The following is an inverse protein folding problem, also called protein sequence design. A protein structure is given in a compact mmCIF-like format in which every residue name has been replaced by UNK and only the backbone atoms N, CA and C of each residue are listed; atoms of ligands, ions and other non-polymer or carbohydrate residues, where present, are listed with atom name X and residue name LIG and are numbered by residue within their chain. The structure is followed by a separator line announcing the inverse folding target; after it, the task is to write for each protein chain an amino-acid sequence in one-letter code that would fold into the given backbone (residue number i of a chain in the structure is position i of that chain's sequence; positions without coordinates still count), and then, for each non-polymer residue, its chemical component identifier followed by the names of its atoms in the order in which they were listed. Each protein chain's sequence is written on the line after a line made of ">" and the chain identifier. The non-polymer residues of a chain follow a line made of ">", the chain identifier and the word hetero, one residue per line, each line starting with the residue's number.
data_IF_655098276173
#
_entry.id   IF_655098276173
#
_cell.length_a   1.000
_cell.length_b   1.000
_cell.length_c   1.000
_cell.angle_alpha   90.00
_cell.angle_beta   90.00
_cell.angle_gamma   90.00
#
_symmetry.space_group_name_H-M   'P 1'
#
loop_
_entity.id
_entity.type
_entity.pdbx_description
1 polymer ?
#
# COMPACT_ATOMS: atom_id res chain seq x y z
N UNK A 1 13.09 -13.45 12.76
CA UNK A 1 12.04 -13.30 11.73
C UNK A 1 11.71 -12.11 12.26
N UNK A 2 11.05 -11.75 11.11
CA UNK A 2 10.56 -10.28 10.95
C UNK A 2 9.43 -10.78 10.31
N UNK A 3 8.06 -9.83 10.85
CA UNK A 3 6.55 -10.22 10.00
C UNK A 3 5.94 -8.99 9.64
N UNK A 4 5.66 -8.75 8.57
CA UNK A 4 4.84 -7.51 7.85
C UNK A 4 3.49 -8.26 7.64
N UNK A 5 2.51 -7.08 8.92
CA UNK A 5 1.07 -7.01 8.16
C UNK A 5 0.59 -6.03 7.10
N UNK A 6 0.62 -6.71 5.74
CA UNK A 6 0.34 -5.36 4.86
C UNK A 6 -1.02 -5.61 3.94
N UNK A 7 -1.63 -4.57 4.72
CA UNK A 7 -2.83 -4.04 4.16
C UNK A 7 -3.23 -3.21 3.19
N UNK A 8 -3.99 -2.86 2.53
CA UNK A 8 -4.76 -2.03 1.67
C UNK A 8 -5.75 -1.95 1.13
N UNK A 9 -6.34 -0.27 0.65
CA UNK A 9 -7.88 -0.34 -0.28
C UNK A 9 -8.63 -0.44 0.93
N UNK A 10 -8.54 0.03 1.77
CA UNK A 10 -9.63 0.68 2.85
C UNK A 10 -11.33 1.01 2.76
N UNK A 11 -10.92 1.96 2.05
CA UNK A 11 -11.68 2.74 1.82
C UNK A 11 -12.81 3.02 2.97
N UNK A 12 -12.29 3.65 3.98
CA UNK A 12 -13.32 4.01 5.16
C UNK A 12 -14.32 5.51 4.05
N UNK A 13 -15.54 5.27 4.42
CA UNK A 13 -16.36 5.95 3.98
C UNK A 13 -17.53 6.21 5.11
N UNK A 14 -17.30 6.15 6.26
CA UNK A 14 -18.05 6.43 7.28
C UNK A 14 -19.29 5.53 7.64
N UNK A 15 -19.36 4.17 6.74
CA UNK A 15 -20.35 3.75 6.77
C UNK A 15 -19.85 2.35 7.55
N UNK A 16 -20.99 1.40 8.23
CA UNK A 16 -20.50 0.41 9.26
C UNK A 16 -19.82 -0.66 8.58
N UNK A 17 -20.19 -0.82 7.48
CA UNK A 17 -19.44 -2.02 6.34
C UNK A 17 -18.08 -1.84 6.08
N UNK A 18 -17.38 -0.68 5.73
CA UNK A 18 -16.34 -0.28 5.73
C UNK A 18 -15.12 -0.30 6.92
N UNK A 19 -15.99 -0.39 8.13
CA UNK A 19 -15.24 -0.41 9.06
C UNK A 19 -15.45 -2.01 9.71
N UNK A 20 -16.49 -2.45 9.45
CA UNK A 20 -16.55 -3.98 9.91
C UNK A 20 -15.24 -4.63 8.89
N UNK A 21 -15.45 -4.98 7.92
CA UNK A 21 -14.06 -5.00 6.90
C UNK A 21 -12.60 -5.04 7.64
N UNK A 22 -12.31 -3.47 7.59
CA UNK A 22 -11.10 -3.29 8.51
C UNK A 22 -11.14 -4.25 9.83
N UNK A 23 -12.16 -4.26 10.58
CA UNK A 23 -12.19 -4.99 12.12
C UNK A 23 -12.28 -6.39 11.84
N UNK A 24 -12.86 -7.31 10.84
CA UNK A 24 -12.42 -8.23 10.46
C UNK A 24 -10.58 -8.65 10.21
N UNK A 25 -9.96 -7.83 9.57
CA UNK A 25 -8.67 -8.04 9.77
C UNK A 25 -7.79 -7.51 10.85
N UNK A 26 -8.25 -6.62 11.65
CA UNK A 26 -7.29 -6.10 13.10
C UNK A 26 -7.72 -7.16 13.86
N UNK A 27 -9.51 -7.64 13.82
CA UNK A 27 -8.94 -8.78 14.92
C UNK A 27 -8.45 -10.30 14.62
N UNK A 28 -8.07 -10.50 13.16
CA UNK A 28 -7.53 -11.29 13.07
C UNK A 28 -6.08 -11.65 13.47
N UNK A 29 -6.00 -10.38 13.24
CA UNK A 29 -3.95 -9.83 13.37
C UNK A 29 -3.54 -9.94 15.08
N UNK A 30 -5.04 -9.26 15.69
CA UNK A 30 -5.06 -9.66 17.34
C UNK A 30 -4.92 -11.12 18.29
N UNK A 31 -5.58 -11.87 16.90
CA UNK A 31 -5.59 -13.10 17.33
C UNK A 31 -4.28 -13.98 17.56
N UNK A 32 -3.47 -13.10 16.69
CA UNK A 32 -2.09 -14.04 17.03
C UNK A 32 -0.98 -14.74 18.14
N UNK A 33 -0.67 -15.30 18.13
CA UNK A 33 -0.10 -16.03 19.22
C UNK A 33 1.39 -14.92 20.02
N UNK A 34 2.16 -14.40 18.64
CA UNK A 34 2.82 -13.40 18.64
C UNK A 34 2.69 -12.35 17.40
N UNK A 35 2.50 -11.11 18.31
CA UNK A 35 2.01 -9.53 17.18
C UNK A 35 2.81 -9.94 16.12
N UNK A 36 2.77 -9.04 15.01
CA UNK A 36 3.09 -8.65 13.71
C UNK A 36 4.33 -7.60 14.38
N UNK A 37 5.38 -7.38 13.69
CA UNK A 37 6.43 -6.63 13.90
C UNK A 37 5.76 -4.71 13.51
N UNK A 38 4.93 -4.72 12.33
CA UNK A 38 4.61 -3.43 11.96
C UNK A 38 3.59 -3.78 11.04
N UNK A 39 2.58 -2.69 11.18
CA UNK A 39 1.14 -3.08 10.01
C UNK A 39 1.64 -1.54 8.92
N UNK A 40 1.60 -2.27 7.54
CA UNK A 40 1.78 -1.29 6.32
C UNK A 40 0.82 -1.05 5.74
N UNK A 41 -0.27 0.14 5.64
CA UNK A 41 -1.12 0.25 4.37
C UNK A 41 -1.12 0.84 3.55
N UNK A 42 -0.99 0.38 2.26
CA UNK A 42 -0.48 1.04 0.78
C UNK A 42 -1.40 1.67 -0.13
N UNK A 43 -2.31 2.50 0.97
CA UNK A 43 -3.14 3.54 0.15
C UNK A 43 -4.72 3.35 -0.02
N UNK A 44 -5.23 4.33 -0.06
CA UNK A 44 -6.90 4.08 -0.38
C UNK A 44 -7.40 4.22 0.85
N UNK A 45 -7.01 5.04 1.80
CA UNK A 45 -7.01 4.64 3.21
C UNK A 45 -8.88 5.45 3.12
N UNK A 46 -9.00 6.61 3.34
CA UNK A 46 -10.04 7.10 2.75
C UNK A 46 -10.98 6.72 1.47
N UNK A 47 -12.16 6.68 1.46
CA UNK A 47 -13.00 6.22 -0.07
C UNK A 47 -13.17 8.11 -0.56
N UNK A 48 -13.62 9.23 0.22
CA UNK A 48 -13.23 10.42 -0.19
C UNK A 48 -12.57 11.45 0.09
N UNK A 49 -11.67 11.42 1.00
CA UNK A 49 -10.46 12.21 1.22
C UNK A 49 -10.93 12.88 2.59
N UNK A 50 -12.10 12.76 2.84
CA UNK A 50 -12.77 13.60 4.09
C UNK A 50 -11.75 13.52 5.48
N UNK A 51 -11.60 14.72 5.92
CA UNK A 51 -10.98 14.74 7.52
C UNK A 51 -12.10 13.97 8.41
N UNK A 52 -13.26 13.71 8.29
CA UNK A 52 -13.85 12.89 9.13
C UNK A 52 -13.38 11.70 8.82
N UNK A 53 -13.01 11.21 7.71
CA UNK A 53 -12.70 9.23 7.28
C UNK A 53 -11.47 9.17 7.66
N UNK A 54 -10.25 10.21 7.65
CA UNK A 54 -8.60 9.69 8.52
C UNK A 54 -9.05 9.77 9.86
N UNK A 55 -9.92 10.47 10.83
CA UNK A 55 -10.29 10.50 11.93
C UNK A 55 -10.89 8.87 12.31
N UNK A 56 -11.68 8.50 11.50
CA UNK A 56 -11.84 6.79 11.38
C UNK A 56 -10.35 6.02 11.05
N UNK A 57 -9.90 6.25 9.88
CA UNK A 57 -9.09 5.39 9.92
C UNK A 57 -7.89 5.97 11.11
N UNK A 58 -7.52 6.86 11.96
CA UNK A 58 -6.50 6.37 12.96
C UNK A 58 -7.66 5.83 14.14
N UNK A 59 -8.69 5.85 14.51
CA UNK A 59 -9.14 5.34 15.56
C UNK A 59 -8.86 3.65 15.49
N UNK A 60 -9.13 3.50 14.04
CA UNK A 60 -9.72 1.87 13.68
C UNK A 60 -7.96 1.04 13.15
N UNK A 61 -7.45 2.15 13.27
CA UNK A 61 -5.75 1.27 13.16
C UNK A 61 -5.05 1.67 14.59
N UNK A 62 -5.74 1.80 15.58
CA UNK A 62 -5.09 2.21 16.70
C UNK A 62 -4.11 1.10 17.46
N UNK A 63 -3.21 0.05 16.68
CA UNK A 63 -2.55 -0.83 17.49
C UNK A 63 -1.73 -0.74 18.21
N UNK A 64 -1.27 -1.78 19.07
CA UNK A 64 -0.60 -1.88 19.50
C UNK A 64 1.02 -2.35 19.17
N UNK A 65 1.39 -1.97 17.70
CA UNK A 65 2.77 -2.09 17.08
C UNK A 65 2.19 -1.12 15.83
N UNK A 66 3.80 -0.50 15.32
CA UNK A 66 3.73 0.58 14.19
C UNK A 66 2.94 0.20 13.12
N UNK A 67 2.49 1.63 12.53
CA UNK A 67 1.14 1.30 11.86
C UNK A 67 1.93 2.54 10.98
N UNK A 68 2.43 2.18 9.60
CA UNK A 68 3.22 2.86 8.47
C UNK A 68 2.07 2.73 7.11
N UNK A 69 1.64 3.97 6.51
CA UNK A 69 0.38 4.17 5.88
C UNK A 69 1.14 5.33 5.20
N UNK A 70 0.77 5.26 3.57
CA UNK A 70 1.05 5.96 2.18
C UNK A 70 -0.57 6.12 2.41
N UNK A 71 -0.55 7.61 0.82
CA UNK A 71 -1.80 8.00 0.25
C UNK A 71 -2.11 6.71 -1.20
N UNK A 72 -3.40 6.92 -1.26
CA UNK A 72 -3.70 6.00 -2.87
C UNK A 72 -4.33 7.46 -3.17
N UNK A 73 -4.77 6.69 -4.59
CA UNK A 73 -5.24 8.20 -5.62
C UNK A 73 -6.98 8.89 -4.95
N UNK A 74 -7.99 7.87 -4.31
CA UNK A 74 -8.73 8.25 -3.51
C UNK A 74 -8.76 9.36 -2.20
N UNK A 75 -6.94 9.27 -1.64
CA UNK A 75 -6.70 9.92 -0.38
C UNK A 75 -6.37 11.66 -0.50
N UNK A 76 -6.82 12.88 0.13
CA UNK A 76 -6.47 13.89 -0.37
C UNK A 76 -5.35 14.54 0.44
N UNK A 77 -4.00 14.79 0.08
CA UNK A 77 -3.03 14.92 0.91
C UNK A 77 -3.25 16.17 2.25
N UNK A 78 -3.65 17.20 2.14
CA UNK A 78 -4.19 18.07 3.36
C UNK A 78 -5.06 17.55 4.31
N UNK A 79 -6.51 16.98 4.26
CA UNK A 79 -7.20 16.12 4.94
C UNK A 79 -6.22 15.29 5.59
N UNK A 80 -5.91 14.29 4.58
CA UNK A 80 -4.70 13.78 5.71
C UNK A 80 -4.04 13.45 6.31
N UNK A 81 -3.17 14.23 5.80
CA UNK A 81 -2.17 15.53 7.08
C UNK A 81 -2.77 15.92 8.09
N UNK A 82 -3.78 16.80 8.09
CA UNK A 82 -4.30 16.64 9.57
C UNK A 82 -4.83 15.62 10.31
N UNK A 83 -5.78 14.52 9.45
CA UNK A 83 -6.56 13.61 10.48
C UNK A 83 -5.63 12.55 10.59
N UNK A 84 -4.64 12.06 10.31
CA UNK A 84 -3.22 11.33 10.51
C UNK A 84 -1.58 11.77 10.85
N UNK A 85 -2.11 12.97 11.68
CA UNK A 85 -0.64 13.71 11.75
C UNK A 85 0.37 13.18 13.12
N UNK A 86 -0.07 11.92 13.54
CA UNK A 86 0.32 11.33 14.52
C UNK A 86 1.17 10.11 13.69
N UNK A 87 0.78 9.64 12.65
CA UNK A 87 1.03 8.45 11.69
C UNK A 87 1.75 8.44 10.59
N UNK A 88 1.36 9.94 9.92
CA UNK A 88 2.19 10.25 8.94
C UNK A 88 3.12 11.49 8.73
N UNK A 89 4.32 11.58 9.15
CA UNK A 89 5.41 12.01 9.08
C UNK A 89 6.12 12.72 7.83
N UNK A 90 5.60 14.11 7.49
CA UNK A 90 6.03 14.40 5.85
C UNK A 90 6.01 15.91 6.01
N UNK A 91 6.90 16.48 4.96
CA UNK A 91 7.04 17.82 5.21
C UNK A 91 5.67 18.77 4.43
N UNK A 92 5.83 19.99 4.98
CA UNK A 92 4.10 20.42 4.69
C UNK A 92 3.71 20.46 4.08
N UNK A 93 2.45 21.35 2.89
CA UNK A 93 1.77 21.58 2.60
C UNK A 93 2.15 21.79 0.93
N UNK A 94 1.51 21.29 0.08
CA UNK A 94 2.31 21.02 -1.62
C UNK A 94 3.14 20.37 -1.77
N UNK A 95 3.91 19.14 -1.18
CA UNK A 95 4.82 18.35 -1.21
C UNK A 95 4.20 17.19 -1.11
N UNK A 96 4.74 16.09 -2.00
CA UNK A 96 4.01 14.57 -1.78
C UNK A 96 4.53 14.30 -0.15
N UNK A 97 3.93 13.22 -0.34
CA UNK A 97 3.77 12.47 1.33
C UNK A 97 4.60 11.39 1.28
N UNK A 98 6.20 11.79 1.04
CA UNK A 98 6.94 10.78 1.35
C UNK A 98 7.94 10.44 2.92
N UNK A 99 7.73 9.43 3.10
CA UNK A 99 8.12 8.94 4.24
C UNK A 99 9.72 7.80 4.18
N UNK A 100 10.33 7.79 5.38
CA UNK A 100 11.29 6.51 5.50
C UNK A 100 11.06 6.19 6.97
N UNK A 101 10.94 5.22 7.17
CA UNK A 101 10.68 4.65 9.07
C UNK A 101 11.72 3.54 8.73
N UNK A 102 13.02 3.34 9.84
CA UNK A 102 13.25 2.28 10.18
C UNK A 102 12.40 1.53 11.62
N UNK A 103 12.08 0.53 11.22
CA UNK A 103 11.09 -0.33 12.29
C UNK A 103 11.67 -1.25 12.72
N UNK A 104 12.32 -1.94 13.84
CA UNK A 104 12.92 -2.92 13.92
C UNK A 104 14.78 -3.08 12.80
N UNK A 105 14.37 -4.54 12.69
CA UNK A 105 15.71 -4.76 11.72
C UNK A 105 15.32 -4.41 10.01
N UNK A 106 13.77 -3.87 9.77
CA UNK A 106 13.72 -3.15 8.34
C UNK A 106 13.82 -1.59 7.87
N UNK A 107 14.13 -0.86 6.76
CA UNK A 107 13.39 -0.10 6.34
C UNK A 107 12.31 0.06 5.17
N UNK A 108 11.32 0.95 5.80
CA UNK A 108 10.36 1.06 4.53
C UNK A 108 10.50 2.09 3.98
N UNK A 109 10.14 2.39 2.91
CA UNK A 109 10.64 4.05 1.67
C UNK A 109 9.43 3.70 1.37
N UNK A 110 8.27 4.80 1.93
CA UNK A 110 7.10 4.59 1.45
C UNK A 110 7.24 6.04 0.78
N UNK A 111 6.37 6.22 -0.65
CA UNK A 111 6.89 6.83 -2.06
C UNK A 111 5.17 6.86 -2.18
N UNK A 112 4.57 8.22 -2.08
CA UNK A 112 3.37 9.08 -2.71
C UNK A 112 3.36 8.81 -3.94
N UNK A 113 2.95 7.82 -4.45
CA UNK A 113 2.61 8.24 -6.71
C UNK A 113 1.20 8.56 -6.71
N UNK A 114 0.55 9.46 -5.76
CA UNK A 114 -0.97 9.98 -6.18
C UNK A 114 -0.29 11.54 -7.19
N UNK A 115 -1.83 11.79 -8.15
CA UNK A 115 -1.83 12.35 -8.85
C UNK A 115 -3.00 13.34 -8.64
N UNK A 116 -2.81 14.50 -7.91
CA UNK A 116 -4.38 15.26 -7.26
C UNK A 116 -5.17 15.46 -8.21
N UNK A 117 -6.26 14.75 -8.14
CA UNK A 117 -7.36 14.66 -9.20
C UNK A 117 -7.23 13.55 -10.10
N UNK A 118 -6.59 12.98 -9.93
CA UNK A 118 -6.29 11.33 -11.16
C UNK A 118 -6.27 10.23 -10.43
N UNK A 119 -6.56 8.98 -11.35
CA UNK A 119 -6.80 7.98 -10.36
C UNK A 119 -5.31 6.90 -11.45
N UNK A 120 -5.00 7.45 -11.84
CA UNK A 120 -3.61 6.72 -12.38
C UNK A 120 -2.23 7.42 -11.52
N UNK A 121 -1.04 6.47 -11.25
CA UNK A 121 0.33 7.04 -10.34
C UNK A 121 1.19 7.51 -11.71
N UNK A 122 1.81 8.69 -10.66
CA UNK A 122 3.42 9.02 -11.35
C UNK A 122 4.14 9.76 -10.49
N UNK A 123 4.96 9.35 -10.74
CA UNK A 123 6.47 10.42 -9.65
C UNK A 123 7.02 10.78 -10.67
N UNK A 124 7.15 12.22 -10.30
CA UNK A 124 7.94 13.49 -10.31
C UNK A 124 9.01 12.90 -10.54
N UNK A 125 10.13 14.03 -11.23
CA UNK A 125 11.69 14.01 -11.17
C UNK A 125 12.17 14.05 -10.03
N UNK A 126 11.61 15.26 -9.03
CA UNK A 126 11.89 15.25 -8.01
C UNK A 126 11.64 13.98 -6.81
N UNK A 127 10.63 13.68 -7.05
CA UNK A 127 10.35 12.64 -6.52
C UNK A 127 11.29 11.00 -6.63
N UNK A 128 11.27 10.88 -8.03
CA UNK A 128 12.58 10.04 -8.91
C UNK A 128 13.70 10.31 -8.06
N UNK A 129 14.18 11.74 -7.80
CA UNK A 129 15.61 12.24 -7.04
C UNK A 129 15.70 11.58 -5.65
N UNK A 130 14.49 12.05 -4.64
CA UNK A 130 14.58 11.80 -3.26
C UNK A 130 14.32 10.26 -3.34
N UNK A 131 13.79 9.38 -4.09
CA UNK A 131 13.89 8.11 -3.97
C UNK A 131 15.14 7.28 -4.48
N UNK A 132 15.93 7.93 -5.27
CA UNK A 132 17.15 7.61 -5.23
C UNK A 132 18.23 7.75 -4.62
N UNK A 133 17.88 9.41 -4.08
CA UNK A 133 18.87 9.41 -2.37
C UNK A 133 18.67 8.74 -1.19
N UNK A 134 17.75 8.20 -1.44
CA UNK A 134 17.00 7.35 0.01
C UNK A 134 17.85 6.17 -0.24
N UNK A 135 17.72 5.56 -1.02
CA UNK A 135 17.96 4.32 -1.52
C UNK A 135 19.65 4.32 -2.03
N UNK A 136 20.58 5.14 -1.81
CA UNK A 136 21.93 5.07 -1.63
C UNK A 136 22.46 5.08 -0.47
N UNK A 137 21.47 5.31 0.32
CA UNK A 137 22.25 5.55 1.70
C UNK A 137 22.08 3.99 2.23
N UNK A 138 23.45 3.40 2.99
CA UNK A 138 23.70 2.26 3.32
C UNK A 138 22.59 1.81 4.49
N UNK A 139 22.22 0.86 4.35
CA UNK A 139 21.30 0.12 5.70
C UNK A 139 21.82 -1.70 5.76
N UNK A 140 21.78 -1.71 6.92
CA UNK A 140 22.42 -2.75 7.58
C UNK A 140 20.50 -3.31 7.82
N UNK A 141 19.63 -4.05 6.38
CA UNK A 141 18.58 -5.06 6.61
C UNK A 141 17.92 -4.75 5.67
N UNK A 142 16.47 -5.73 5.69
CA UNK A 142 15.60 -5.78 4.51
C UNK A 142 15.19 -4.41 4.34
N UNK A 143 15.15 -3.50 3.05
CA UNK A 143 14.93 -2.71 2.99
C UNK A 143 13.25 -2.75 1.69
N UNK A 144 12.46 -2.36 2.07
CA UNK A 144 11.22 -2.69 1.45
C UNK A 144 10.28 -0.68 0.96
N UNK A 145 10.47 -0.81 -0.70
CA UNK A 145 9.65 0.39 -1.11
C UNK A 145 8.17 -0.12 -1.42
N UNK A 146 7.53 0.93 -0.72
CA UNK A 146 5.93 0.74 -0.98
C UNK A 146 5.16 1.71 -1.35
N UNK A 147 4.82 1.80 -2.24
CA UNK A 147 3.66 2.70 -3.04
C UNK A 147 2.41 2.02 -3.76
N UNK A 148 0.99 3.31 -3.62
CA UNK A 148 0.38 2.82 -3.98
C UNK A 148 -0.07 1.98 -5.46
N UNK A 149 0.55 2.45 -6.47
CA UNK A 149 0.29 2.03 -7.83
C UNK A 149 1.44 1.63 -8.17
N UNK A 150 0.48 0.24 -8.98
CA UNK A 150 2.04 -0.70 -8.97
C UNK A 150 2.58 -0.43 -10.71
N UNK A 151 3.75 -0.76 -10.10
CA UNK A 151 4.63 -0.65 -11.81
C UNK A 151 4.81 -1.67 -12.94
N UNK A 152 3.26 -2.12 -13.06
CA UNK A 152 2.72 -2.77 -14.45
C UNK A 152 1.71 -2.88 -14.76
N UNK A 153 1.31 -3.87 -15.83
CA UNK A 153 0.17 -3.51 -16.54
C UNK A 153 -0.63 -5.18 -16.01
N UNK A 154 -1.65 -4.93 -15.80
CA UNK A 154 -2.62 -6.17 -15.51
C UNK A 154 -3.31 -6.58 -16.87
N UNK A 155 -3.29 -6.14 -17.98
CA UNK A 155 -4.11 -6.84 -19.01
C UNK A 155 -5.57 -6.10 -18.79
N UNK A 156 -6.29 -5.34 -17.88
CA UNK A 156 -6.97 -4.82 -17.63
C UNK A 156 -7.74 -3.61 -18.22
N UNK A 157 -8.67 -3.52 -19.48
CA UNK A 157 -8.83 -2.35 -20.26
C UNK A 157 -9.46 -1.43 -19.26
N UNK A 158 -9.35 -1.32 -17.86
CA UNK A 158 -9.50 0.24 -17.18
C UNK A 158 -8.71 0.08 -16.00
N UNK A 159 -8.36 -0.68 -15.29
CA UNK A 159 -6.78 -0.84 -14.65
C UNK A 159 -5.40 0.02 -15.27
N UNK A 160 -5.58 -0.73 -16.43
CA UNK A 160 -4.03 -0.49 -17.15
C UNK A 160 -4.41 1.04 -17.20
N UNK A 161 -5.79 1.72 -17.25
CA UNK A 161 -5.37 3.48 -17.11
C UNK A 161 -5.29 4.05 -16.32
N UNK A 162 -5.08 3.25 -14.97
CA UNK A 162 -5.12 3.96 -13.84
C UNK A 162 -3.21 3.22 -13.23
N UNK A 163 -2.84 2.90 -14.05
CA UNK A 163 -1.80 2.35 -13.83
C UNK A 163 -0.49 3.42 -13.16
N UNK A 164 0.82 3.02 -12.84
CA UNK A 164 1.55 3.64 -12.35
C UNK A 164 2.64 4.19 -13.25
N UNK A 165 2.75 5.48 -14.51
CA UNK A 165 2.93 6.00 -15.45
C UNK A 165 4.32 6.26 -15.44
N UNK A 166 4.98 6.55 -15.94
CA UNK A 166 7.06 6.74 -15.89
C UNK A 166 7.51 5.70 -15.47
N UNK A 167 6.93 4.65 -15.68
CA UNK A 167 7.84 2.94 -15.36
C UNK A 167 9.40 3.26 -15.79
N UNK A 168 9.33 3.50 -16.97
CA UNK A 168 11.03 3.21 -16.98
C UNK A 168 12.20 4.06 -16.31
N UNK A 169 11.47 5.33 -16.13
CA UNK A 169 11.93 6.31 -15.04
C UNK A 169 12.19 5.74 -13.47
N UNK A 170 11.34 5.47 -13.03
CA UNK A 170 11.01 4.09 -11.92
C UNK A 170 12.38 3.28 -12.04
N UNK A 171 12.66 2.44 -12.75
CA UNK A 171 13.28 1.23 -13.04
C UNK A 171 14.92 1.40 -13.34
N UNK A 172 14.67 2.64 -13.69
CA UNK A 172 16.10 3.29 -13.57
C UNK A 172 16.88 3.81 -12.45
N UNK A 173 15.72 3.88 -11.41
CA UNK A 173 16.16 4.33 -9.97
C UNK A 173 16.06 3.14 -9.69
N UNK A 174 15.38 2.36 -9.37
CA UNK A 174 15.39 0.92 -8.73
C UNK A 174 16.57 -0.01 -9.31
N UNK A 175 17.08 -0.42 -10.44
CA UNK A 175 17.89 -1.68 -11.08
C UNK A 175 19.22 -1.30 -10.33
N UNK A 176 19.62 -2.53 -9.24
CA UNK A 176 20.40 -2.76 -9.06
C UNK A 176 20.78 -2.25 -7.33
N UNK A 177 19.92 -1.69 -6.82
CA UNK A 177 19.59 -1.25 -5.98
C UNK A 177 19.37 -2.28 -4.79
N UNK A 178 19.31 -2.21 -3.23
CA UNK A 178 19.58 -3.50 -2.26
C UNK A 178 17.68 -3.40 -1.98
N UNK A 179 17.40 -3.76 -2.58
CA UNK A 179 15.53 -3.74 -2.27
C UNK A 179 15.27 -5.53 -1.78
N UNK A 180 14.02 -5.29 -0.81
CA UNK A 180 13.40 -6.72 -1.04
C UNK A 180 12.63 -7.29 -1.49
N UNK A 181 11.47 -6.00 -1.43
CA UNK A 181 10.65 -6.16 -1.62
C UNK A 181 9.55 -4.51 -2.29
N UNK A 182 9.21 -4.66 -3.42
CA UNK A 182 8.22 -3.56 -3.79
C UNK A 182 7.03 -3.35 -2.87
N UNK A 183 6.26 -3.18 -2.49
CA UNK A 183 4.41 -3.41 -1.70
C UNK A 183 3.73 -2.52 -2.18
N UNK A 184 2.69 -2.86 -3.07
CA UNK A 184 1.63 -2.33 -3.59
C UNK A 184 0.18 -2.29 -3.25
N UNK A 185 -0.75 -1.40 -3.86
CA UNK A 185 -2.29 -1.73 -3.39
C UNK A 185 -2.91 -1.19 -4.83
N UNK A 186 -4.06 -0.64 -5.06
CA UNK A 186 -4.82 -0.18 -6.01
C UNK A 186 -5.37 -1.12 -6.95
N UNK A 187 -4.82 -2.28 -7.19
CA UNK A 187 -5.21 -3.13 -8.14
C UNK A 187 -6.45 -4.53 -6.96
N UNK A 188 -6.85 -4.21 -5.37
CA UNK A 188 -7.53 -4.72 -4.64
C UNK A 188 -7.23 -6.39 -5.40
N UNK A 189 -6.13 -6.93 -5.61
CA UNK A 189 -6.36 -7.78 -5.86
C UNK A 189 -4.46 -8.74 -5.55
N UNK A 190 -4.15 -10.05 -4.68
CA UNK A 190 -3.33 -10.58 -4.33
C UNK A 190 -2.46 -10.58 -5.90
N UNK A 191 -1.21 -9.51 -5.71
CA UNK A 191 -0.36 -9.70 -7.51
C UNK A 191 0.80 -10.22 -6.46
N UNK A 192 1.61 -11.37 -7.49
CA UNK A 192 3.08 -11.42 -7.09
C UNK A 192 3.73 -11.77 -8.96
N UNK A 193 4.64 -10.56 -8.50
CA UNK A 193 5.29 -9.86 -9.80
C UNK A 193 6.60 -9.51 -9.79
N UNK A 194 7.50 -9.04 -10.94
CA UNK A 194 8.56 -8.82 -10.65
C UNK A 194 8.89 -7.27 -11.51
N UNK A 195 9.53 -6.11 -10.94
CA UNK A 195 9.94 -4.88 -11.60
C UNK A 195 11.13 -4.37 -11.47
N UNK A 196 12.02 -4.33 -12.15
CA UNK A 196 13.52 -3.74 -12.53
C UNK A 196 14.30 -4.70 -11.59
N UNK A 197 13.57 -5.68 -11.48
CA UNK A 197 14.47 -6.86 -11.03
C UNK A 197 14.63 -7.36 -9.30
N UNK A 198 13.01 -6.56 -8.81
CA UNK A 198 12.72 -6.70 -7.54
C UNK A 198 11.01 -7.46 -7.29
N UNK A 199 11.19 -8.39 -6.39
CA UNK A 199 9.33 -8.71 -6.84
C UNK A 199 8.84 -7.70 -6.20
N UNK A 200 7.66 -7.78 -6.89
CA UNK A 200 6.23 -6.79 -6.43
C UNK A 200 5.24 -7.78 -5.83
N UNK A 201 4.73 -7.45 -5.00
CA UNK A 201 3.74 -7.74 -4.05
C UNK A 201 2.96 -6.89 -3.56
N UNK A 202 1.54 -7.28 -4.28
CA UNK A 202 0.25 -6.29 -3.87
C UNK A 202 -0.38 -6.93 -2.84
N UNK A 203 -1.01 -6.50 -2.03
CA UNK A 203 -1.41 -6.81 -1.37
C UNK A 203 -3.34 -6.76 -1.89
N UNK A 204 -4.23 -8.04 -1.47
CA UNK A 204 -5.63 -7.45 -1.52
C UNK A 204 -6.39 -6.67 -1.04
N UNK A 205 -7.50 -5.96 -1.75
CA UNK A 205 -8.53 -4.88 -1.30
C UNK A 205 -8.95 -5.62 0.38
N UNK A 206 -9.09 -4.63 0.94
CA UNK A 206 -9.82 -4.71 2.23
C UNK A 206 -11.46 -4.45 2.11
N UNK A 207 -11.62 -3.39 1.01
CA UNK A 207 -12.96 -2.91 0.87
C UNK A 207 -13.65 -3.57 0.04
N UNK A 208 -12.66 -4.41 -1.09
CA UNK A 208 -13.34 -4.95 -2.61
C UNK A 208 -12.38 -5.77 -3.23
N UNK A 209 -13.08 -6.77 -3.94
CA UNK A 209 -11.45 -6.84 -5.15
C UNK A 209 -11.73 -6.59 -6.63
N UNK A 210 -10.85 -6.37 -7.23
CA UNK A 210 -11.57 -6.10 -8.59
C UNK A 210 -11.66 -7.23 -9.19
N UNK A 211 -12.42 -7.62 -10.50
CA UNK A 211 -12.84 -9.19 -11.26
C UNK A 211 -11.35 -8.87 -12.32
N UNK A 212 -11.48 -10.00 -12.30
CA UNK A 212 -9.75 -10.46 -13.78
C UNK A 212 -10.09 -10.39 -14.78
N UNK A 213 -9.52 -9.87 -16.01
CA UNK A 213 -9.94 -9.59 -17.50
C UNK A 213 -10.51 -10.56 -18.28
N UNK A 214 -10.60 -11.90 -17.65
CA UNK A 214 -10.73 -12.73 -18.47
C UNK A 214 -11.99 -13.31 -17.52
N UNK A 215 -12.46 -12.99 -16.34
CA UNK A 215 -13.76 -13.31 -15.51
C UNK A 215 -14.90 -12.63 -16.36
N UNK A 216 -16.46 -13.69 -16.18
CA UNK A 216 -17.68 -12.94 -16.87
C UNK A 216 -17.86 -11.58 -16.66
N UNK A 217 -17.85 -10.62 -17.65
CA UNK A 217 -18.24 -9.01 -17.53
C UNK A 217 -19.65 -8.88 -16.04
N UNK A 218 -19.39 -7.99 -15.14
CA UNK A 218 -20.47 -8.27 -14.17
C UNK A 218 -21.30 -6.82 -14.66
N UNK A 219 -20.97 -5.83 -15.13
CA UNK A 219 -21.92 -5.02 -16.03
C UNK A 219 -21.13 -4.06 -16.87
N UNK A 220 -21.28 -2.58 -17.34
CA UNK A 220 -20.91 -1.14 -17.60
C UNK A 220 -20.33 -0.98 -16.78
N UNK A 221 -18.60 -0.54 -17.13
CA UNK A 221 -17.92 0.00 -15.98
C UNK A 221 -16.90 -0.97 -15.28
N UNK A 222 -16.02 -0.40 -14.39
CA UNK A 222 -15.30 -1.57 -13.23
C UNK A 222 -16.69 -1.31 -12.15
N UNK A 223 -16.78 -2.49 -11.85
CA UNK A 223 -17.51 -3.49 -10.97
C UNK A 223 -16.13 -3.81 -9.70
N UNK A 224 -16.47 -3.28 -8.71
CA UNK A 224 -15.79 -3.77 -7.65
C UNK A 224 -16.43 -4.56 -7.00
N UNK A 225 -16.29 -6.13 -6.75
CA UNK A 225 -17.02 -6.99 -5.93
C UNK A 225 -16.86 -7.06 -4.46
N UNK A 226 -17.82 -6.12 -3.97
CA UNK A 226 -17.92 -5.75 -2.10
C UNK A 226 -17.95 -6.88 -1.54
N UNK A 227 -18.52 -8.44 -2.14
CA UNK A 227 -18.94 -9.44 -1.26
C UNK A 227 -17.45 -10.21 -1.35
N UNK A 228 -16.51 -10.15 -1.85
CA UNK A 228 -15.43 -10.74 -1.77
C UNK A 228 -14.96 -10.59 0.12
N UNK A 229 -14.30 -11.72 0.61
CA UNK A 229 -14.01 -11.25 1.96
C UNK A 229 -12.55 -10.24 2.15
N UNK A 230 -12.77 -9.71 3.38
CA UNK A 230 -11.35 -8.64 3.21
C UNK A 230 -9.92 -9.32 3.52
N UNK A 231 -8.93 -9.03 2.51
CA UNK A 231 -7.65 -10.01 2.62
C UNK A 231 -6.25 -8.89 2.98
N UNK A 232 -5.33 -9.93 3.28
CA UNK A 232 -4.26 -8.96 3.38
C UNK A 232 -3.08 -10.01 3.27
N UNK A 233 -1.70 -9.57 2.98
CA UNK A 233 -0.76 -10.27 3.09
C UNK A 233 0.19 -10.29 4.41
N UNK A 234 1.23 -11.24 4.67
CA UNK A 234 1.87 -11.34 5.95
C UNK A 234 2.95 -11.83 4.47
N UNK A 235 3.88 -10.79 4.99
CA UNK A 235 5.36 -10.82 4.39
C UNK A 235 6.22 -11.40 5.46
N UNK A 236 7.21 -12.69 5.16
CA UNK A 236 7.93 -12.99 6.55
C UNK A 236 9.49 -13.06 6.33
N UNK A 237 10.35 -12.12 6.85
CA UNK A 237 12.02 -12.09 6.92
C UNK A 237 12.18 -12.90 7.27
N UNK A 238 13.36 -13.49 6.87
CA UNK A 238 14.42 -14.12 8.15
C UNK A 238 15.63 -13.85 7.59
N UNK A 239 16.76 -13.59 8.26
CA UNK A 239 17.82 -13.39 7.73
C UNK A 239 18.29 -14.46 7.03
N UNK A 240 19.11 -14.18 5.70
CA UNK A 240 19.90 -15.28 5.12
C UNK A 240 18.67 -16.62 4.47
N UNK A 241 17.34 -15.55 4.37
CA UNK A 241 16.68 -16.39 3.58
C UNK A 241 15.63 -15.54 2.41
N UNK A 242 14.67 -16.57 1.62
CA UNK A 242 13.52 -16.04 0.64
C UNK A 242 13.26 -15.18 1.71
N UNK A 243 12.54 -14.20 1.53
CA UNK A 243 11.38 -12.96 1.52
C UNK A 243 9.79 -14.19 1.15
N UNK A 244 9.26 -15.05 2.29
CA UNK A 244 7.70 -15.66 2.15
C UNK A 244 6.46 -14.45 2.39
N UNK A 245 5.37 -14.64 1.22
CA UNK A 245 4.84 -13.73 1.32
C UNK A 245 3.05 -14.77 1.40
N UNK A 246 2.63 -14.58 2.32
CA UNK A 246 1.45 -15.69 2.51
C UNK A 246 -0.15 -14.86 2.14
N UNK A 247 -1.04 -14.77 1.53
CA UNK A 247 -2.20 -14.01 1.68
C UNK A 247 -3.31 -14.47 2.39
N UNK A 248 -4.16 -13.97 3.21
CA UNK A 248 -4.84 -14.38 4.06
C UNK A 248 -6.29 -13.62 3.14
N UNK A 249 -7.58 -14.45 4.05
CA UNK A 249 -8.82 -13.89 3.78
C UNK A 249 -9.93 -14.35 4.94
N UNK A 250 -9.48 -13.86 5.98
CA UNK A 250 -10.25 -13.88 7.27
C UNK A 250 -11.63 -14.35 7.14
N UNK A 251 -12.51 -15.15 8.21
CA UNK A 251 -13.87 -14.89 7.79
C UNK A 251 -14.45 -14.89 9.23
#
# INVERSE_FOLDING_TARGET
>A
MYVIAHLSDLHLDGSEEARSRLRQITSYLAAFSRPVDVVLVTGDLADHGLEAEYAEVARELKLDVPVLMLPGNHDVSTPLRTGLASLVSSPGEGHPVHQVHDVGAARFVLVDSTVPGADHGLLSDESLSWLDGVLREPFDGPVFVAMHHPPLELHHGVMDQWKLEGQAALAAVLTGKPITAILTGHVHNAIVTSFAGHPVLGAPGIRSTVPLPFEPPTSDGIVVDASAHPGLALHVHTPGEALQTIYRYPR
#
